data_IF_847517884070
#
_entry.id   IF_847517884070
#
_cell.length_a   1.000
_cell.length_b   1.000
_cell.length_c   1.000
_cell.angle_alpha   90.00
_cell.angle_beta   90.00
_cell.angle_gamma   90.00
#
_symmetry.space_group_name_H-M   'P 1'
#
loop_
_entity.id
_entity.type
_entity.pdbx_description
1 polymer ?
#
# COMPACT_ATOMS: atom_id res chain seq x y z
N UNK A 1 -2.16 12.48 7.96
CA UNK A 1 -1.55 12.30 6.59
C UNK A 1 -1.06 13.67 6.41
N UNK A 2 0.20 13.83 5.72
CA UNK A 2 0.24 15.38 4.95
C UNK A 2 0.02 15.05 3.47
N UNK A 3 -0.19 16.54 3.17
CA UNK A 3 -0.35 16.51 1.47
C UNK A 3 0.42 15.43 0.52
N UNK A 4 1.24 15.85 1.07
CA UNK A 4 2.75 14.77 0.05
C UNK A 4 2.80 13.47 0.20
N UNK A 5 2.94 13.28 1.64
CA UNK A 5 2.30 11.79 1.96
C UNK A 5 1.27 11.19 1.08
N UNK A 6 0.37 11.61 1.32
CA UNK A 6 -1.04 11.33 0.16
C UNK A 6 -0.52 10.97 -1.16
N UNK A 7 -0.42 12.09 -1.71
CA UNK A 7 0.04 12.31 -3.17
C UNK A 7 1.06 10.84 -3.83
N UNK A 8 2.44 11.07 -3.13
CA UNK A 8 3.07 10.14 -3.02
C UNK A 8 2.77 8.81 -3.13
N UNK A 9 1.65 8.53 -2.33
CA UNK A 9 0.86 7.35 -2.18
C UNK A 9 0.37 6.78 -2.89
N UNK A 10 -0.25 7.88 -3.78
CA UNK A 10 -1.78 7.68 -4.80
C UNK A 10 -1.00 7.10 -6.43
N UNK A 11 0.54 8.07 -6.04
CA UNK A 11 1.48 7.60 -7.33
C UNK A 11 2.15 6.35 -7.59
N UNK A 12 2.82 5.83 -6.31
CA UNK A 12 3.13 4.57 -5.87
C UNK A 12 2.14 3.64 -6.19
N UNK A 13 0.99 3.74 -6.04
CA UNK A 13 -0.04 2.43 -6.18
C UNK A 13 -0.50 2.48 -7.60
N UNK A 14 -0.72 3.61 -8.10
CA UNK A 14 -0.24 3.66 -9.58
C UNK A 14 0.66 2.76 -10.43
N UNK A 15 1.83 3.33 -10.02
CA UNK A 15 2.90 3.05 -10.68
C UNK A 15 3.23 1.08 -10.45
N UNK A 16 2.71 0.37 -9.64
CA UNK A 16 2.71 -0.82 -9.30
C UNK A 16 1.66 -1.97 -9.80
N UNK A 17 0.20 -1.04 -10.44
CA UNK A 17 -1.13 -1.68 -10.83
C UNK A 17 -1.85 -1.82 -9.79
N UNK A 18 -1.99 -1.15 -8.92
CA UNK A 18 -3.51 -1.23 -7.87
C UNK A 18 -4.54 -0.59 -8.62
N UNK A 19 -5.36 -2.10 -9.10
CA UNK A 19 -6.43 -2.28 -9.80
C UNK A 19 -7.57 -0.93 -9.19
N UNK A 20 -7.68 -0.44 -7.85
CA UNK A 20 -8.32 0.41 -7.62
C UNK A 20 -7.69 1.87 -7.78
N UNK A 21 -8.63 2.83 -8.19
CA UNK A 21 -7.86 4.11 -8.47
C UNK A 21 -8.32 5.01 -6.50
N UNK A 22 -6.86 4.95 -6.14
CA UNK A 22 -6.74 6.20 -5.11
C UNK A 22 -6.64 7.61 -5.85
N UNK A 23 -7.76 8.70 -4.94
CA UNK A 23 -7.69 10.07 -4.82
C UNK A 23 -7.29 10.34 -3.63
N UNK A 24 -7.37 11.28 -4.03
CA UNK A 24 -6.79 12.45 -2.53
C UNK A 24 -7.71 12.68 -1.71
N UNK A 25 -9.29 12.75 -2.29
CA UNK A 25 -10.52 12.96 -1.51
C UNK A 25 -11.17 11.44 -1.01
N UNK A 26 -10.59 10.40 -1.43
CA UNK A 26 -10.84 9.08 -0.79
C UNK A 26 -10.19 9.11 1.06
N UNK A 27 -9.08 9.80 1.29
CA UNK A 27 -8.64 10.02 2.47
C UNK A 27 -9.00 11.18 3.28
N UNK A 28 -10.10 12.06 2.71
CA UNK A 28 -10.65 13.47 3.84
C UNK A 28 -11.17 12.97 4.72
N UNK A 29 -11.99 11.55 4.59
CA UNK A 29 -13.20 10.63 5.26
C UNK A 29 -12.20 9.50 6.06
N UNK A 30 -12.45 8.77 7.13
CA UNK A 30 -11.75 7.93 7.32
C UNK A 30 -12.52 6.24 7.08
N UNK A 31 -11.50 6.44 5.85
CA UNK A 31 -12.20 4.46 5.01
C UNK A 31 -11.46 3.74 5.91
N UNK A 32 -12.11 2.55 6.43
CA UNK A 32 -11.24 1.66 6.77
C UNK A 32 -10.99 0.16 5.82
N UNK A 33 -12.60 0.28 5.14
CA UNK A 33 -12.21 -0.81 3.74
C UNK A 33 -11.50 -0.39 2.76
N UNK A 34 -11.36 0.98 2.42
CA UNK A 34 -9.94 1.61 1.23
C UNK A 34 -8.76 1.20 2.18
N UNK A 35 -8.07 1.01 3.09
CA UNK A 35 -7.28 0.74 3.69
C UNK A 35 -6.85 -0.68 3.95
N UNK A 36 -8.05 -1.91 3.99
CA UNK A 36 -8.13 -3.09 4.34
C UNK A 36 -7.81 -4.08 2.91
N UNK A 37 -8.41 -3.27 1.74
CA UNK A 37 -8.13 -3.65 0.43
C UNK A 37 -6.71 -3.52 0.21
N UNK A 38 -6.42 -2.09 0.05
CA UNK A 38 -5.12 -1.84 0.12
C UNK A 38 -4.16 -2.63 0.74
N UNK A 39 -4.25 -3.19 2.29
CA UNK A 39 -3.19 -3.89 3.13
C UNK A 39 -3.74 -5.47 2.48
N UNK A 40 -4.75 -6.35 2.03
CA UNK A 40 -4.86 -7.56 1.65
C UNK A 40 -4.02 -7.59 -0.03
N UNK A 41 -4.42 -5.86 -0.45
CA UNK A 41 -3.45 -6.47 -1.82
C UNK A 41 -1.77 -6.68 -1.79
N UNK A 42 -1.36 -5.78 -1.10
CA UNK A 42 -0.04 -5.83 -0.31
C UNK A 42 0.80 -7.05 -0.21
N UNK A 43 -0.13 -7.56 1.25
CA UNK A 43 -0.46 -9.05 1.59
C UNK A 43 0.10 -9.88 0.17
N UNK A 44 -1.17 -10.34 -0.68
CA UNK A 44 -1.21 -11.27 -1.38
C UNK A 44 -0.11 -10.86 -2.60
N UNK A 45 0.56 -9.92 -2.71
CA UNK A 45 1.72 -9.85 -3.76
C UNK A 45 3.10 -10.39 -2.61
N UNK A 46 3.21 -10.51 -1.36
CA UNK A 46 4.29 -11.30 -0.68
C UNK A 46 4.20 -12.80 -0.48
N UNK A 47 2.84 -13.40 -0.40
CA UNK A 47 2.54 -14.34 -0.19
C UNK A 47 0.78 -15.00 -1.21
N UNK A 48 1.19 -15.41 -2.32
CA UNK A 48 -0.77 -15.22 -3.05
C UNK A 48 -1.23 -16.14 -2.54
N UNK A 49 -0.96 -17.01 -1.75
CA UNK A 49 -1.70 -18.53 -0.86
C UNK A 49 -2.37 -17.80 0.72
N UNK A 50 -1.77 -16.50 1.27
CA UNK A 50 -2.53 -15.73 1.76
C UNK A 50 -4.01 -15.50 2.10
N UNK A 51 -4.23 -16.20 3.55
CA UNK A 51 -5.51 -16.39 3.59
C UNK A 51 -5.97 -15.16 4.59
N UNK A 52 -6.24 -14.61 4.01
CA UNK A 52 -6.86 -12.90 4.32
C UNK A 52 -7.98 -12.06 3.06
N UNK A 53 -9.00 -11.54 3.92
CA UNK A 53 -9.98 -10.97 3.28
C UNK A 53 -10.39 -9.65 3.98
N UNK A 54 -10.44 -8.48 2.95
CA UNK A 54 -10.74 -7.27 3.25
C UNK A 54 -12.40 -6.83 3.34
N UNK A 55 -12.84 -7.68 2.96
CA UNK A 55 -14.12 -7.72 3.41
C UNK A 55 -15.49 -7.67 4.12
N UNK A 56 -14.16 -8.86 5.18
CA UNK A 56 -15.13 -9.31 6.67
C UNK A 56 -14.39 -8.50 7.55
N UNK A 57 -14.69 -6.59 7.40
CA UNK A 57 -14.18 -6.42 8.00
C UNK A 57 -15.75 -5.19 9.21
N UNK A 58 -16.53 -5.81 9.16
CA UNK A 58 -17.62 -4.52 9.22
C UNK A 58 -17.62 -4.57 10.61
N UNK A 59 -17.43 -5.31 11.53
CA UNK A 59 -17.30 -5.03 13.16
C UNK A 59 -16.08 -4.52 13.59
N UNK A 60 -15.48 -3.87 15.03
CA UNK A 60 -14.51 -3.54 15.03
C UNK A 60 -13.45 -4.47 15.29
N UNK A 61 -14.06 -5.79 16.22
CA UNK A 61 -12.95 -7.15 16.03
C UNK A 61 -12.83 -7.28 15.35
N UNK A 62 -13.33 -7.31 14.25
CA UNK A 62 -12.57 -7.93 13.13
C UNK A 62 -11.80 -6.72 12.08
N UNK A 63 -11.89 -5.61 12.22
CA UNK A 63 -10.89 -5.10 12.40
C UNK A 63 -9.35 -4.89 12.45
N UNK A 64 -9.39 -5.53 13.86
CA UNK A 64 -8.68 -5.38 14.63
C UNK A 64 -8.09 -6.64 14.55
N UNK A 65 -8.53 -7.54 14.28
CA UNK A 65 -7.92 -9.23 14.15
C UNK A 65 -7.25 -8.82 12.72
N UNK A 66 -7.93 -8.58 11.73
CA UNK A 66 -7.45 -8.20 10.25
C UNK A 66 -6.09 -7.16 10.46
N UNK A 67 -5.96 -6.35 10.83
CA UNK A 67 -4.67 -5.44 10.97
C UNK A 67 -3.61 -6.84 11.96
N UNK A 68 -3.73 -7.03 12.49
CA UNK A 68 -2.82 -8.23 13.39
C UNK A 68 -2.50 -9.25 12.67
N UNK A 69 -3.56 -10.09 11.86
CA UNK A 69 -3.08 -10.94 10.52
C UNK A 69 -2.35 -10.30 9.66
N UNK A 70 -2.46 -9.81 9.06
CA UNK A 70 -1.76 -8.36 7.94
C UNK A 70 -0.33 -8.28 8.38
N UNK A 71 -0.50 -7.87 9.49
CA UNK A 71 1.03 -7.27 10.13
C UNK A 71 1.84 -9.01 10.49
N UNK A 72 1.31 -9.80 10.94
CA UNK A 72 1.53 -11.25 11.58
C UNK A 72 2.43 -11.72 9.79
N UNK A 73 1.53 -11.63 8.42
CA UNK A 73 2.20 -12.27 7.51
C UNK A 73 3.11 -11.52 6.80
N UNK A 74 2.88 -10.26 6.53
CA UNK A 74 3.97 -9.20 6.50
C UNK A 74 5.24 -9.44 7.40
N UNK A 75 5.57 -10.13 8.59
CA UNK A 75 6.50 -9.99 9.30
C UNK A 75 7.31 -11.00 8.80
N UNK A 76 6.27 -12.48 8.87
CA UNK A 76 6.68 -13.60 7.77
C UNK A 76 7.42 -13.29 6.55
N UNK A 77 7.06 -12.16 6.18
CA UNK A 77 7.46 -12.52 4.73
C UNK A 77 8.39 -11.66 4.08
N UNK A 78 8.14 -10.43 4.85
CA UNK A 78 9.05 -9.26 4.66
C UNK A 78 9.90 -8.80 5.93
N UNK A 79 9.72 -9.51 6.52
CA UNK A 79 10.65 -9.19 7.67
C UNK A 79 10.31 -7.33 8.28
N UNK A 80 9.38 -7.20 8.17
CA UNK A 80 8.52 -5.87 8.49
C UNK A 80 8.45 -5.74 9.74
N UNK A 81 8.76 -4.98 10.93
CA UNK A 81 8.26 -4.80 12.19
C UNK A 81 7.24 -3.66 12.01
N UNK A 82 5.86 -3.88 12.06
CA UNK A 82 4.59 -3.22 11.87
C UNK A 82 4.03 -3.35 13.24
N UNK A 83 3.98 -2.22 14.06
CA UNK A 83 3.09 -2.10 15.30
C UNK A 83 1.73 -2.11 14.49
N UNK A 84 0.66 -2.98 14.92
CA UNK A 84 -0.45 -3.55 14.86
C UNK A 84 -1.70 -2.14 15.38
N UNK A 85 -1.46 -1.69 16.80
CA UNK A 85 -1.90 -0.53 17.28
C UNK A 85 -1.99 0.90 16.49
N UNK A 86 -0.33 1.01 15.91
CA UNK A 86 -0.38 2.19 15.54
C UNK A 86 -1.00 2.41 13.99
N UNK A 87 -0.84 1.05 13.14
CA UNK A 87 -1.45 1.02 11.77
C UNK A 87 -3.17 0.87 12.00
N UNK A 88 -3.71 0.89 13.26
CA UNK A 88 -5.35 1.15 13.12
C UNK A 88 -5.21 2.64 13.47
N UNK A 89 -4.48 3.29 14.67
CA UNK A 89 -4.80 4.57 14.77
C UNK A 89 -4.67 5.72 14.07
N UNK A 90 -3.53 5.23 13.70
CA UNK A 90 -2.91 6.06 12.00
C UNK A 90 -2.66 5.83 10.79
N UNK A 91 -3.51 6.50 10.22
CA UNK A 91 -3.39 6.29 8.26
C UNK A 91 -2.11 6.76 8.18
N UNK A 92 -0.96 7.57 8.53
CA UNK A 92 0.08 7.79 7.83
C UNK A 92 1.44 6.35 8.59
N UNK A 93 0.57 5.65 8.91
CA UNK A 93 1.55 4.19 9.44
C UNK A 93 1.28 3.44 8.65
N UNK A 94 0.44 3.45 7.56
CA UNK A 94 -0.14 2.40 6.25
C UNK A 94 0.71 2.97 5.32
N UNK A 95 0.88 4.34 5.07
CA UNK A 95 1.61 4.88 4.17
C UNK A 95 3.47 4.32 4.37
N UNK A 96 3.70 4.82 5.69
CA UNK A 96 5.23 4.03 5.79
C UNK A 96 5.20 2.32 5.75
N UNK A 97 3.97 2.06 6.20
CA UNK A 97 4.56 0.45 6.01
C UNK A 97 4.21 0.20 4.49
N UNK A 98 3.32 0.45 3.77
CA UNK A 98 3.53 0.57 1.82
C UNK A 98 5.02 1.31 1.56
N UNK A 99 5.13 1.96 1.55
CA UNK A 99 6.77 2.36 1.45
C UNK A 99 7.89 1.51 1.71
N UNK A 100 7.54 1.10 3.05
CA UNK A 100 8.87 0.18 3.32
C UNK A 100 8.73 -1.27 3.04
N UNK A 101 7.23 -1.41 2.43
CA UNK A 101 6.95 -2.85 2.01
C UNK A 101 7.73 -2.67 0.22
N UNK A 102 7.33 -1.76 -0.27
CA UNK A 102 8.29 -1.58 -1.68
C UNK A 102 9.62 -1.59 -1.37
N UNK A 103 10.43 -0.81 -0.40
CA UNK A 103 11.67 -1.07 -0.19
C UNK A 103 12.25 -2.14 -0.07
N UNK A 104 11.45 -3.28 0.49
CA UNK A 104 11.89 -4.57 0.24
C UNK A 104 11.16 -5.62 -0.68
N UNK A 105 10.50 -5.10 -1.77
CA UNK A 105 10.41 -6.03 -2.53
C UNK A 105 11.43 -6.36 -3.82
N UNK A 106 10.80 -7.83 -4.35
CA UNK A 106 11.99 -8.25 -5.23
C UNK A 106 11.79 -7.39 -6.67
N UNK A 107 13.02 -6.97 -6.90
CA UNK A 107 13.53 -5.91 -7.63
C UNK A 107 12.70 -6.85 -9.25
N UNK A 108 12.48 -8.01 -9.29
CA UNK A 108 11.79 -8.77 -10.44
C UNK A 108 10.66 -8.17 -10.69
N UNK A 109 10.19 -7.72 -9.70
CA UNK A 109 8.32 -7.00 -9.88
C UNK A 109 8.88 -5.65 -10.58
N UNK A 110 9.69 -5.23 -10.64
CA UNK A 110 10.18 -3.68 -10.67
C UNK A 110 10.56 -3.16 -11.84
N UNK A 111 10.17 -3.44 -12.76
CA UNK A 111 10.42 -3.21 -14.22
C UNK A 111 9.92 -1.87 -14.24
N UNK A 112 9.66 -0.79 -13.95
CA UNK A 112 9.19 0.30 -13.83
C UNK A 112 9.50 1.38 -13.02
N UNK A 113 9.99 0.83 -11.77
CA UNK A 113 10.15 1.61 -10.79
C UNK A 113 11.67 2.42 -10.44
N UNK A 114 12.45 1.60 -10.91
CA UNK A 114 13.97 2.71 -10.84
C UNK A 114 13.93 3.52 -11.66
N UNK A 115 13.20 4.41 -12.33
CA UNK A 115 12.58 5.12 -12.88
C UNK A 115 11.83 5.99 -12.78
N UNK A 116 11.02 5.42 -11.37
CA UNK A 116 10.04 6.47 -10.48
C UNK A 116 11.08 6.82 -8.85
N UNK A 117 11.42 6.07 -8.74
CA UNK A 117 12.79 6.22 -7.73
C UNK A 117 14.09 7.45 -7.67
N UNK A 118 13.75 7.25 -8.63
CA UNK A 118 15.25 8.23 -9.19
C UNK A 118 13.91 9.92 -9.72
N UNK A 119 12.94 10.05 -10.03
CA UNK A 119 12.45 11.14 -10.08
C UNK A 119 11.98 11.65 -9.08
N UNK A 120 11.20 10.89 -8.11
CA UNK A 120 11.21 11.28 -6.83
C UNK A 120 12.12 11.99 -5.78
N UNK A 121 13.43 11.17 -5.86
CA UNK A 121 14.53 11.83 -5.60
C UNK A 121 15.21 13.40 -6.06
N UNK A 122 14.87 13.55 -7.54
CA UNK A 122 15.23 14.64 -7.92
C UNK A 122 14.33 16.17 -7.81
N UNK A 123 13.09 16.00 -7.33
CA UNK A 123 11.65 17.12 -6.77
C UNK A 123 11.17 17.12 -8.86
N UNK A 124 11.36 16.57 -9.51
CA UNK A 124 10.83 16.53 -10.76
C UNK A 124 9.28 16.23 -10.35
N UNK A 125 8.23 16.71 -11.38
CA UNK A 125 7.23 16.65 -12.12
C UNK A 125 6.53 15.57 -12.37
N UNK A 126 5.76 14.47 -11.47
CA UNK A 126 5.32 13.03 -12.31
C UNK A 126 4.59 13.03 -13.41
N UNK A 127 4.77 14.49 -14.20
CA UNK A 127 3.51 14.61 -15.80
C UNK A 127 4.21 13.22 -16.88
N UNK A 128 5.33 12.81 -16.31
CA UNK A 128 6.07 11.83 -17.45
C UNK A 128 5.88 10.52 -17.71
N UNK A 129 4.88 10.36 -16.52
CA UNK A 129 4.91 8.70 -15.72
C UNK A 129 3.50 8.14 -16.72
N UNK A 130 3.38 8.29 -18.01
CA UNK A 130 2.56 7.18 -18.67
C UNK A 130 2.59 5.86 -18.21
N UNK A 131 1.35 5.04 -17.44
CA UNK A 131 1.20 3.74 -17.83
C UNK A 131 1.42 3.18 -18.66
N UNK A 132 2.05 1.94 -19.35
CA UNK A 132 1.78 1.25 -20.00
C UNK A 132 0.91 0.53 -20.15
N UNK A 133 -0.09 0.49 -20.99
CA UNK A 133 -1.59 0.15 -21.36
C UNK A 133 -1.36 -1.35 -20.97
N UNK A 134 -1.98 -1.70 -19.65
CA UNK A 134 -2.42 -3.47 -19.59
C UNK A 134 -2.89 -3.99 -20.56
N UNK A 135 -1.87 -4.31 -21.46
CA UNK A 135 -2.79 -5.29 -22.79
C UNK A 135 -3.51 -6.06 -22.17
N UNK A 136 -4.91 -6.40 -23.05
CA UNK A 136 -5.59 -7.84 -22.88
C UNK A 136 -4.77 -8.53 -23.07
#
# INVERSE_FOLDING_TARGET
MSYRELRNLCEMTRAIGYPRILSLENFRTPNFKLVAELLEWIVKRFDPSATISAEQTETEQDRVLFIKQAVLLLLQNSRLKLNPRKLYQVYSYLYRAVIHCFARWPVSIYRNFEKFVKLSRSGGTIAEFRPLKQNC
#
